data_IF_204224985498
#
_entry.id   IF_204224985498
#
_cell.length_a   1.000
_cell.length_b   1.000
_cell.length_c   1.000
_cell.angle_alpha   90.00
_cell.angle_beta   90.00
_cell.angle_gamma   90.00
#
_symmetry.space_group_name_H-M   'P 1'
#
loop_
_entity.id
_entity.type
_entity.pdbx_description
1 polymer ?
#
# COMPACT_ATOMS: atom_id res chain seq x y z
N UNK A 1 44.04 70.84 28.27
CA UNK A 1 44.14 69.50 27.14
C UNK A 1 43.62 68.43 27.30
N UNK A 2 42.58 68.09 27.68
CA UNK A 2 41.04 67.18 27.18
C UNK A 2 42.05 65.73 27.06
N UNK A 3 41.78 65.04 28.74
CA UNK A 3 41.93 63.46 28.79
C UNK A 3 40.51 62.99 28.11
N UNK A 4 40.97 61.98 27.17
CA UNK A 4 39.58 61.53 26.49
C UNK A 4 39.45 60.33 27.32
N UNK A 5 37.94 60.69 27.39
CA UNK A 5 36.84 59.93 28.29
C UNK A 5 36.47 58.01 27.80
N UNK A 6 37.20 57.42 28.76
CA UNK A 6 36.62 55.99 28.88
C UNK A 6 35.25 55.67 29.28
N UNK A 7 33.77 55.78 28.84
CA UNK A 7 32.71 55.71 28.95
C UNK A 7 32.47 54.25 28.81
N UNK A 8 31.35 53.98 29.77
CA UNK A 8 30.37 52.76 29.69
C UNK A 8 31.21 51.40 30.41
N UNK A 9 30.32 50.59 31.42
CA UNK A 9 29.55 50.80 32.24
C UNK A 9 29.31 49.15 32.75
N UNK A 10 29.69 49.29 34.46
CA UNK A 10 29.30 47.89 35.23
C UNK A 10 28.28 47.14 34.96
N UNK A 11 27.84 45.86 34.47
CA UNK A 11 26.19 45.33 34.73
C UNK A 11 26.92 43.90 34.85
N UNK A 12 26.83 43.28 36.32
CA UNK A 12 27.05 42.37 37.00
C UNK A 12 25.90 41.33 36.61
N UNK A 13 26.10 40.46 36.74
CA UNK A 13 24.81 39.17 36.57
C UNK A 13 24.00 38.87 35.76
N UNK A 14 24.01 37.03 35.30
CA UNK A 14 22.91 36.38 35.99
C UNK A 14 23.29 35.00 35.48
N UNK A 15 22.85 34.01 35.92
CA UNK A 15 22.93 32.76 35.59
C UNK A 15 21.65 32.30 34.49
N UNK A 16 22.82 31.95 33.35
CA UNK A 16 21.92 31.18 32.65
C UNK A 16 22.36 29.71 32.50
N UNK A 17 21.79 28.73 34.04
CA UNK A 17 21.72 27.76 33.84
C UNK A 17 21.32 26.97 32.53
N UNK A 18 22.38 26.01 32.40
CA UNK A 18 21.62 24.91 31.35
C UNK A 18 21.08 23.91 31.76
N UNK A 19 19.71 24.12 31.67
CA UNK A 19 18.56 23.15 31.37
C UNK A 19 19.29 22.06 31.02
N UNK A 20 19.76 21.35 31.60
CA UNK A 20 19.69 19.97 31.44
C UNK A 20 18.30 19.23 30.70
N UNK A 21 18.32 19.37 29.70
CA UNK A 21 17.08 19.09 28.61
C UNK A 21 17.51 17.64 29.51
N UNK A 22 16.47 17.28 30.36
CA UNK A 22 15.97 15.73 30.50
C UNK A 22 15.94 15.07 28.92
N UNK A 23 16.35 14.48 28.20
CA UNK A 23 16.00 13.33 27.82
C UNK A 23 15.05 12.59 28.41
N UNK A 24 13.94 12.79 28.29
CA UNK A 24 12.83 12.06 28.19
C UNK A 24 13.22 11.65 26.92
N UNK A 25 12.95 9.96 27.13
CA UNK A 25 13.30 9.16 26.46
C UNK A 25 11.98 9.43 25.65
N UNK A 26 11.48 10.20 24.23
CA UNK A 26 10.62 10.04 23.97
C UNK A 26 10.36 8.57 23.15
N UNK A 27 9.30 8.00 23.69
CA UNK A 27 9.39 7.09 23.05
C UNK A 27 8.44 7.33 21.68
N UNK A 28 8.77 7.85 21.30
CA UNK A 28 8.14 8.76 19.70
C UNK A 28 8.47 7.22 18.93
N UNK A 29 7.45 6.13 18.59
CA UNK A 29 7.70 5.60 17.37
C UNK A 29 7.70 6.41 16.38
N UNK A 30 8.86 5.76 15.37
CA UNK A 30 9.20 6.38 14.19
C UNK A 30 7.80 6.67 12.97
N UNK A 31 7.83 7.80 12.29
CA UNK A 31 6.93 7.37 11.16
C UNK A 31 7.53 7.46 10.11
N UNK A 32 6.92 6.01 9.14
CA UNK A 32 7.20 5.66 8.09
C UNK A 32 5.92 5.94 7.08
N UNK A 33 6.53 6.89 6.25
CA UNK A 33 5.69 7.43 5.20
C UNK A 33 5.70 6.03 4.05
N UNK A 34 4.76 5.93 3.45
CA UNK A 34 4.47 4.65 2.40
C UNK A 34 5.58 5.51 0.77
N UNK A 35 5.88 6.00 0.88
CA UNK A 35 6.47 6.91 -0.12
C UNK A 35 7.89 6.90 0.10
N UNK A 36 8.80 7.07 1.20
CA UNK A 36 10.37 6.83 1.50
C UNK A 36 10.43 5.91 2.49
N UNK A 37 9.48 5.25 2.88
CA UNK A 37 10.01 4.12 3.84
C UNK A 37 11.17 2.90 3.72
N UNK A 38 11.79 3.49 2.48
CA UNK A 38 13.05 2.54 1.88
C UNK A 38 14.16 3.72 1.58
N UNK A 39 13.75 5.09 1.92
CA UNK A 39 15.13 5.83 1.37
C UNK A 39 16.43 5.75 1.44
N UNK A 40 16.67 5.13 2.16
CA UNK A 40 18.26 4.87 2.28
C UNK A 40 18.40 4.00 1.36
N UNK A 41 17.35 3.17 0.79
CA UNK A 41 17.77 2.40 -0.73
C UNK A 41 18.39 3.35 -2.09
N UNK A 42 17.59 4.55 -1.80
CA UNK A 42 17.21 5.64 -3.30
C UNK A 42 18.76 5.90 -3.14
N UNK A 43 19.70 5.64 -2.82
CA UNK A 43 21.11 5.97 -3.13
C UNK A 43 21.94 4.35 -3.44
N UNK A 44 21.43 3.75 -3.49
CA UNK A 44 21.78 2.41 -4.09
C UNK A 44 21.52 2.28 -5.84
N UNK A 45 23.00 2.11 -6.77
CA UNK A 45 22.93 2.30 -8.48
C UNK A 45 22.38 1.21 -8.59
N UNK A 46 21.42 0.30 -7.70
CA UNK A 46 20.89 -0.68 -8.42
C UNK A 46 19.47 -0.35 -8.65
N UNK A 47 19.05 0.78 -7.80
CA UNK A 47 17.74 1.22 -7.38
C UNK A 47 16.96 1.41 -8.69
N UNK A 48 15.67 1.58 -8.84
CA UNK A 48 15.25 1.72 -10.39
C UNK A 48 14.55 3.15 -9.68
N UNK A 49 15.06 4.62 -9.19
CA UNK A 49 14.56 5.34 -8.89
C UNK A 49 13.20 5.77 -10.18
N UNK A 50 13.73 5.97 -11.29
CA UNK A 50 13.50 6.81 -12.83
C UNK A 50 11.74 5.75 -12.58
N UNK A 51 11.83 4.40 -12.94
CA UNK A 51 10.79 3.31 -12.47
C UNK A 51 9.93 3.78 -11.22
N UNK A 52 10.46 3.88 -10.26
CA UNK A 52 9.67 4.24 -9.09
C UNK A 52 8.95 5.64 -8.97
N UNK A 53 9.07 6.11 -9.22
CA UNK A 53 8.57 8.00 -9.74
C UNK A 53 8.06 7.73 -11.08
N UNK A 54 8.41 6.89 -12.10
CA UNK A 54 7.63 6.79 -13.13
C UNK A 54 6.32 6.45 -13.11
N UNK A 55 6.21 5.10 -12.06
CA UNK A 55 5.15 4.52 -11.25
C UNK A 55 4.10 5.29 -10.52
N UNK A 56 4.78 5.86 -10.04
CA UNK A 56 4.06 6.98 -8.65
C UNK A 56 3.07 8.19 -10.02
N UNK A 57 3.99 8.94 -10.82
CA UNK A 57 2.76 9.71 -11.63
C UNK A 57 2.23 9.47 -12.77
N UNK A 58 2.03 7.90 -12.59
CA UNK A 58 0.75 7.23 -13.50
C UNK A 58 -0.37 7.11 -12.49
N UNK A 59 -0.19 6.86 -11.18
CA UNK A 59 -1.24 7.13 -10.10
C UNK A 59 -2.31 8.27 -10.64
N UNK A 60 -3.81 7.87 -10.32
CA UNK A 60 -4.95 8.85 -10.08
C UNK A 60 -4.58 9.90 -8.96
N UNK A 61 -4.57 10.71 -8.54
CA UNK A 61 -4.51 12.20 -7.83
C UNK A 61 -4.65 11.16 -6.20
N UNK A 62 -6.07 11.13 -5.99
CA UNK A 62 -6.76 10.64 -4.97
C UNK A 62 -5.62 9.41 -4.38
N UNK A 63 -4.61 8.71 -5.29
CA UNK A 63 -3.63 7.18 -4.83
C UNK A 63 -2.37 8.45 -4.49
N UNK A 64 -1.92 9.20 -5.31
CA UNK A 64 -0.75 9.83 -4.94
C UNK A 64 -0.85 10.55 -3.54
N UNK A 65 -2.18 11.66 -3.32
CA UNK A 65 -2.03 11.82 -2.18
C UNK A 65 -2.03 10.78 -0.45
N UNK A 66 -2.95 9.75 -0.81
CA UNK A 66 -2.26 8.59 0.29
C UNK A 66 -0.51 8.43 0.46
N UNK A 67 -0.14 8.19 -1.02
CA UNK A 67 1.28 8.11 -1.08
C UNK A 67 1.95 8.71 -0.07
N UNK A 68 1.84 10.50 -0.29
CA UNK A 68 2.43 11.87 0.33
C UNK A 68 2.08 12.57 1.18
N UNK A 69 0.49 12.12 1.57
CA UNK A 69 0.33 12.74 2.59
C UNK A 69 0.30 12.11 4.16
N UNK A 70 1.12 13.09 4.73
CA UNK A 70 1.15 13.22 6.29
C UNK A 70 -0.09 12.55 7.21
N UNK A 71 -0.79 12.48 7.08
CA UNK A 71 -2.17 12.21 7.83
C UNK A 71 -2.04 10.46 7.59
N UNK A 72 -1.53 9.85 6.41
CA UNK A 72 -1.42 8.70 5.80
C UNK A 72 -0.22 7.95 6.73
N UNK A 73 0.61 8.40 7.22
CA UNK A 73 1.39 8.19 7.60
C UNK A 73 1.60 7.83 9.32
N UNK A 74 0.66 9.20 9.77
CA UNK A 74 0.34 9.06 11.03
C UNK A 74 -0.74 8.11 11.40
N UNK A 75 -1.96 7.69 10.69
CA UNK A 75 -2.94 6.79 10.48
C UNK A 75 -2.11 5.38 10.68
N UNK A 76 -1.05 4.76 9.73
CA UNK A 76 -0.13 3.64 10.20
C UNK A 76 0.51 3.58 11.53
N UNK A 77 0.81 4.33 11.81
CA UNK A 77 1.83 4.89 12.89
C UNK A 77 0.51 4.84 13.81
N UNK A 78 -1.07 5.31 14.19
CA UNK A 78 -1.79 4.82 15.02
C UNK A 78 -2.19 3.29 15.14
N UNK A 79 -2.68 3.22 13.64
CA UNK A 79 -3.22 1.66 13.58
C UNK A 79 -2.03 0.88 14.26
N UNK A 80 -0.32 0.45 13.63
CA UNK A 80 0.39 0.17 14.25
C UNK A 80 0.70 0.21 15.85
N UNK A 81 0.49 1.25 16.49
CA UNK A 81 0.69 1.51 17.98
C UNK A 81 -0.51 0.95 18.46
N UNK A 82 -2.03 0.86 18.17
CA UNK A 82 -3.09 0.26 19.15
C UNK A 82 -2.65 -1.48 19.12
N UNK A 83 -1.88 -1.91 17.96
CA UNK A 83 -1.86 -3.29 17.62
C UNK A 83 -0.21 -3.59 18.52
N UNK A 84 0.44 -2.67 18.94
CA UNK A 84 1.81 -2.89 19.80
C UNK A 84 3.30 -3.46 18.72
N UNK A 85 2.82 -2.89 17.35
CA UNK A 85 3.78 -3.28 16.19
C UNK A 85 5.33 -2.65 16.89
N UNK A 86 6.36 -3.26 16.62
CA UNK A 86 7.49 -3.29 16.24
C UNK A 86 7.83 -1.86 15.42
N UNK A 87 9.15 -1.11 15.61
CA UNK A 87 9.70 -0.37 14.25
C UNK A 87 9.49 -0.76 12.69
N UNK A 88 10.44 -2.09 13.08
CA UNK A 88 10.94 -3.05 11.59
C UNK A 88 9.44 -3.40 11.49
N UNK A 89 7.96 -3.69 12.09
CA UNK A 89 6.60 -4.18 11.31
C UNK A 89 6.07 -2.85 11.36
N UNK A 90 6.54 -1.87 11.59
CA UNK A 90 5.51 -0.24 10.95
C UNK A 90 6.25 -0.44 9.81
N UNK A 91 7.82 -0.02 9.61
CA UNK A 91 8.18 0.13 8.27
C UNK A 91 7.47 -1.34 6.86
N UNK A 92 7.53 -2.41 7.95
CA UNK A 92 6.82 -3.17 6.62
C UNK A 92 5.41 -3.48 6.64
N UNK A 93 4.85 -2.46 7.28
CA UNK A 93 3.13 -2.05 7.16
C UNK A 93 3.72 -0.83 6.00
N UNK A 94 3.90 0.06 6.41
CA UNK A 94 4.20 1.18 5.01
C UNK A 94 4.55 0.36 4.07
N UNK A 95 5.72 -0.52 3.43
CA UNK A 95 5.83 -1.36 2.53
C UNK A 95 4.39 -1.87 2.05
N UNK A 96 3.38 -2.09 2.67
CA UNK A 96 2.47 -2.86 2.50
C UNK A 96 1.32 -2.19 1.92
N UNK A 97 1.23 -0.79 2.44
CA UNK A 97 0.56 0.04 1.86
C UNK A 97 1.30 0.63 0.21
N UNK A 98 2.43 1.20 0.32
CA UNK A 98 2.84 1.50 -0.68
C UNK A 98 2.83 0.33 -1.76
N UNK A 99 3.08 -0.65 -1.42
CA UNK A 99 2.86 -2.03 -2.46
C UNK A 99 1.15 -2.31 -3.15
N UNK A 100 0.41 -1.57 -2.60
CA UNK A 100 -0.83 -1.81 -2.68
C UNK A 100 -1.25 -0.35 -3.60
N UNK A 101 -0.57 0.45 -3.27
CA UNK A 101 -1.44 1.88 -3.92
C UNK A 101 -0.16 1.62 -5.21
N UNK A 102 1.00 1.12 -5.79
CA UNK A 102 1.57 0.78 -6.57
C UNK A 102 0.94 -0.20 -7.28
N UNK A 103 0.07 -0.54 -6.83
CA UNK A 103 -0.69 -2.09 -7.38
C UNK A 103 0.46 -3.39 -7.90
N UNK A 104 1.43 -3.43 -7.04
CA UNK A 104 2.38 -4.81 -6.61
C UNK A 104 1.32 -5.38 -5.60
N UNK A 105 0.75 -5.37 -5.09
CA UNK A 105 -0.53 -5.84 -4.05
C UNK A 105 -1.93 -5.45 -4.06
N UNK A 106 -2.38 -6.77 -4.39
CA UNK A 106 -4.01 -6.55 -4.41
C UNK A 106 -4.11 -6.36 -2.65
N UNK A 107 -5.65 -5.56 -3.12
CA UNK A 107 -6.15 -5.13 -1.91
C UNK A 107 -6.69 -5.96 -1.15
N UNK A 108 -7.62 -7.24 -1.60
CA UNK A 108 -8.09 -8.59 -1.08
C UNK A 108 -6.71 -9.53 -0.95
N UNK A 109 -5.23 -9.26 -1.07
CA UNK A 109 -4.42 -10.26 -0.21
C UNK A 109 -3.86 -9.40 1.00
N UNK A 110 -4.53 -8.36 1.59
CA UNK A 110 -3.57 -7.46 2.40
C UNK A 110 -3.25 -7.88 3.36
N UNK A 111 -4.18 -8.77 4.05
CA UNK A 111 -4.05 -9.41 5.01
C UNK A 111 -3.65 -10.28 5.38
N UNK A 112 -3.27 -11.19 4.13
CA UNK A 112 -2.34 -12.45 3.84
C UNK A 112 -0.69 -11.69 4.14
N UNK A 113 -0.64 -11.29 3.19
CA UNK A 113 0.74 -10.24 3.21
C UNK A 113 1.08 -9.27 4.56
N UNK A 114 0.04 -9.08 5.14
CA UNK A 114 0.31 -8.48 6.63
C UNK A 114 1.01 -9.46 7.43
N UNK A 115 -0.16 -10.37 7.65
CA UNK A 115 0.40 -11.57 8.58
C UNK A 115 1.55 -12.22 8.28
N UNK A 116 1.65 -12.23 6.98
CA UNK A 116 3.13 -13.22 6.32
C UNK A 116 4.51 -11.84 6.69
N UNK A 117 4.71 -10.64 6.33
CA UNK A 117 5.64 -9.81 6.55
C UNK A 117 5.66 -9.26 7.97
N UNK A 118 4.65 -9.10 8.55
CA UNK A 118 5.35 -8.70 10.01
C UNK A 118 4.99 -9.99 10.99
N UNK A 119 5.11 -11.13 10.57
CA UNK A 119 5.09 -12.74 10.93
C UNK A 119 3.90 -12.13 12.64
N UNK A 120 2.82 -11.89 12.17
CA UNK A 120 1.51 -11.74 13.03
C UNK A 120 0.50 -13.08 12.59
N UNK A 121 -0.43 -13.06 13.66
CA UNK A 121 -1.46 -13.95 13.60
C UNK A 121 -2.49 -13.40 12.60
N UNK A 122 -3.38 -14.68 11.82
CA UNK A 122 -4.68 -13.80 11.04
C UNK A 122 -5.62 -13.10 11.43
N UNK A 123 -5.62 -12.95 12.63
CA UNK A 123 -6.95 -12.05 13.23
C UNK A 123 -6.22 -10.68 13.39
N UNK A 124 -4.82 -10.61 13.87
CA UNK A 124 -4.60 -9.43 14.06
C UNK A 124 -4.32 -8.93 12.57
N UNK A 125 -3.92 -9.71 11.77
CA UNK A 125 -3.42 -8.85 10.26
C UNK A 125 -4.73 -9.06 9.54
N UNK A 126 -5.74 -9.60 9.90
CA UNK A 126 -7.00 -8.99 9.31
C UNK A 126 -7.62 -7.73 10.20
N UNK A 127 -7.68 -7.82 11.51
CA UNK A 127 -7.77 -6.16 11.82
C UNK A 127 -7.48 -4.86 11.41
N UNK A 128 -5.61 -5.28 11.62
CA UNK A 128 -4.66 -4.31 10.38
C UNK A 128 -4.72 -4.00 9.01
N UNK A 129 -5.67 -4.50 8.16
CA UNK A 129 -5.81 -4.46 6.89
C UNK A 129 -7.35 -3.90 6.93
N UNK A 130 -8.33 -4.22 7.49
CA UNK A 130 -9.31 -3.39 7.96
C UNK A 130 -9.13 -1.89 7.98
N UNK A 131 -8.76 -1.85 8.80
CA UNK A 131 -8.22 -0.27 10.04
C UNK A 131 -7.68 0.56 8.65
N UNK A 132 -6.69 -0.37 7.99
CA UNK A 132 -6.06 0.39 6.96
C UNK A 132 -6.86 0.73 5.70
N UNK A 133 -7.72 -0.70 5.09
CA UNK A 133 -8.60 -0.28 4.46
C UNK A 133 -9.87 0.81 4.46
N UNK A 134 -10.23 0.59 5.97
CA UNK A 134 -11.34 1.80 6.31
C UNK A 134 -10.22 3.31 6.32
N UNK A 135 -9.33 3.46 6.73
CA UNK A 135 -8.96 5.18 7.28
C UNK A 135 -8.75 5.14 5.55
N UNK A 136 -7.25 4.75 4.77
CA UNK A 136 -6.90 5.18 3.59
C UNK A 136 -7.47 4.85 2.62
N UNK A 137 -8.07 3.98 1.87
CA UNK A 137 -8.84 3.60 0.81
C UNK A 137 -10.49 3.76 0.88
N UNK A 138 -10.68 4.80 1.57
CA UNK A 138 -12.35 4.78 1.91
C UNK A 138 -12.54 5.90 0.39
N UNK A 139 -11.81 6.50 0.00
CA UNK A 139 -12.34 6.53 -1.28
C UNK A 139 -11.37 6.48 -2.71
N UNK A 140 -10.58 5.04 -2.54
CA UNK A 140 -10.08 4.67 -3.40
C UNK A 140 -10.72 4.09 -4.62
N UNK A 141 -10.84 4.51 -5.78
CA UNK A 141 -12.10 3.58 -6.99
C UNK A 141 -11.68 1.76 -6.39
N UNK A 142 -12.49 1.24 -6.18
CA UNK A 142 -12.57 -0.08 -6.36
C UNK A 142 -11.98 -0.88 -7.33
N UNK A 143 -11.18 -0.81 -7.82
CA UNK A 143 -10.10 -1.17 -9.19
C UNK A 143 -9.74 -2.47 -8.39
N UNK A 144 -10.42 -3.56 -8.61
CA UNK A 144 -10.31 -4.71 -8.31
C UNK A 144 -9.02 -4.69 -9.25
N UNK A 145 -8.40 -4.97 -10.34
CA UNK A 145 -7.13 -4.89 -10.80
C UNK A 145 -7.20 -3.68 -11.56
N UNK A 146 -5.80 -2.97 -11.26
CA UNK A 146 -4.69 -2.26 -12.52
C UNK A 146 -4.50 -3.09 -13.36
N UNK A 147 -5.18 -3.68 -14.37
CA UNK A 147 -4.42 -4.96 -15.28
C UNK A 147 -3.36 -4.13 -15.59
N UNK A 148 -1.96 -5.53 -15.17
CA UNK A 148 -1.53 -5.57 -16.54
C UNK A 148 -1.77 -5.30 -17.84
N UNK A 149 -1.44 -4.30 -18.28
CA UNK A 149 -1.88 -4.60 -20.15
C UNK A 149 -1.69 -5.93 -20.21
N UNK A 150 -2.63 -6.52 -20.56
CA UNK A 150 -2.78 -8.20 -20.91
C UNK A 150 -2.36 -8.03 -22.60
N UNK A 151 -1.51 -8.56 -23.63
CA UNK A 151 -1.64 -8.33 -24.80
C UNK A 151 -2.68 -8.94 -25.02
N UNK A 152 -2.94 -8.09 -26.80
CA UNK A 152 -4.78 -8.28 -26.81
C UNK A 152 -4.96 -9.63 -27.20
N UNK A 153 -6.03 -9.89 -26.98
CA UNK A 153 -6.62 -10.89 -27.28
C UNK A 153 -6.69 -11.18 -28.73
N UNK A 154 -6.32 -12.30 -29.33
CA UNK A 154 -6.95 -12.53 -31.29
C UNK A 154 -8.19 -12.47 -30.64
N UNK A 155 -9.00 -11.61 -32.04
CA UNK A 155 -10.58 -12.08 -31.71
C UNK A 155 -11.41 -13.63 -31.83
N UNK A 156 -12.02 -13.97 -30.82
CA UNK A 156 -12.88 -15.26 -30.57
C UNK A 156 -13.64 -14.99 -32.20
N UNK A 157 -13.49 -16.07 -32.66
CA UNK A 157 -14.74 -16.38 -33.91
C UNK A 157 -15.40 -17.09 -33.44
N UNK A 158 -16.67 -16.38 -33.99
CA UNK A 158 -17.51 -17.22 -33.79
C UNK A 158 -18.45 -18.66 -34.13
N UNK A 159 -19.33 -19.31 -32.67
CA UNK A 159 -19.36 -20.79 -32.60
C UNK A 159 -20.04 -21.03 -33.73
N UNK A 160 -19.66 -22.23 -34.50
CA UNK A 160 -20.24 -22.91 -35.37
C UNK A 160 -21.31 -24.18 -34.06
N UNK A 161 -22.54 -24.36 -34.75
CA UNK A 161 -23.17 -25.12 -33.90
C UNK A 161 -22.85 -26.52 -34.19
N UNK A 162 -23.11 -27.18 -33.49
CA UNK A 162 -22.52 -28.31 -33.27
C UNK A 162 -23.29 -29.82 -33.44
N UNK A 163 -23.06 -30.31 -34.69
CA UNK A 163 -24.58 -31.41 -35.50
C UNK A 163 -23.93 -32.48 -34.08
N UNK A 164 -24.64 -32.76 -33.40
CA UNK A 164 -24.70 -34.24 -32.49
C UNK A 164 -25.90 -34.94 -33.44
N UNK A 165 -25.39 -35.76 -34.26
CA UNK A 165 -26.41 -36.88 -34.64
C UNK A 165 -26.24 -38.00 -33.70
N UNK A 166 -27.21 -37.98 -33.14
CA UNK A 166 -27.46 -39.47 -32.00
C UNK A 166 -28.00 -40.78 -33.44
N UNK A 167 -28.21 -41.72 -33.34
CA UNK A 167 -28.15 -42.63 -33.36
C UNK A 167 -29.24 -43.40 -32.24
N UNK A 168 -30.76 -42.99 -32.84
CA UNK A 168 -31.97 -43.77 -31.71
C UNK A 168 -32.70 -45.07 -33.17
N UNK A 169 -32.00 -46.24 -32.21
CA UNK A 169 -32.55 -47.56 -32.39
C UNK A 169 -34.01 -48.04 -31.87
N UNK A 170 -35.04 -48.11 -33.03
CA UNK A 170 -36.32 -48.85 -32.33
C UNK A 170 -36.75 -49.71 -33.09
N UNK A 171 -36.64 -50.79 -32.88
CA UNK A 171 -36.90 -52.15 -33.20
C UNK A 171 -38.59 -52.29 -33.25
N UNK A 172 -39.25 -53.01 -34.08
CA UNK A 172 -40.55 -53.66 -33.54
C UNK A 172 -41.47 -52.81 -34.08
N UNK A 173 -42.81 -53.25 -34.40
CA UNK A 173 -43.21 -53.93 -35.16
C UNK A 173 -44.39 -54.02 -36.09
N UNK A 174 -44.82 -54.54 -37.52
CA UNK A 174 -45.53 -55.04 -38.37
C UNK A 174 -46.98 -53.75 -38.57
N UNK A 175 -46.98 -53.38 -40.07
CA UNK A 175 -48.33 -54.50 -40.41
C UNK A 175 -48.18 -54.06 -42.05
N UNK A 176 -48.32 -55.87 -42.57
CA UNK A 176 -48.74 -55.76 -43.51
C UNK A 176 -49.67 -55.45 -44.32
N UNK A 177 -49.36 -55.20 -45.50
CA UNK A 177 -51.35 -54.83 -46.50
C UNK A 177 -50.33 -54.71 -47.79
N UNK A 178 -50.56 -55.78 -48.48
CA UNK A 178 -51.01 -56.04 -50.06
C UNK A 178 -52.40 -55.33 -50.41
N UNK A 179 -52.05 -54.46 -51.17
CA UNK A 179 -52.87 -54.20 -52.60
C UNK A 179 -52.63 -52.87 -53.45
N UNK A 180 -51.93 -52.66 -54.07
CA UNK A 180 -52.27 -52.50 -55.99
C UNK A 180 -51.50 -52.93 -57.01
#
# INVERSE_FOLDING_TARGET
>A
MDNQDNLFDTIDNDESSYSSLSTEQDNSMDIYSPFDVDAEEWSNDDYKWSEFVGRIGRLPASAQDVLFDSNAAYSIKDIASNHELTEDQIKNLSRVVRDTILGDLVLGEMSSNIATKLNLSNDIASAIANSIISELFKVAPQNKTIPKELPPRPPVLPNRPNLKIEPDVSRGNVVDLRNK
#
